data_IF_544351122477
#
_entry.id   IF_544351122477
#
_cell.length_a   1.000
_cell.length_b   1.000
_cell.length_c   1.000
_cell.angle_alpha   90.00
_cell.angle_beta   90.00
_cell.angle_gamma   90.00
#
_symmetry.space_group_name_H-M   'P 1'
#
loop_
_entity.id
_entity.type
_entity.pdbx_description
1 polymer ?
#
# COMPACT_ATOMS: atom_id res chain seq x y z
N UNK A 1 -8.77 1.20 -5.64
CA UNK A 1 -9.56 2.00 -5.13
C UNK A 1 -8.90 2.81 -3.86
N UNK A 2 -8.84 3.72 -4.14
CA UNK A 2 -8.43 5.18 -2.87
C UNK A 2 -9.63 5.59 -2.06
N UNK A 3 -9.26 5.17 -0.86
CA UNK A 3 -9.84 6.01 0.18
C UNK A 3 -9.24 7.67 0.45
N UNK A 4 -10.10 8.23 -0.39
CA UNK A 4 -8.83 10.07 -0.13
C UNK A 4 -9.56 10.51 0.76
N UNK A 5 -10.51 9.94 1.86
CA UNK A 5 -10.98 10.51 2.94
C UNK A 5 -10.05 10.02 4.43
N UNK A 6 -9.89 8.83 4.39
CA UNK A 6 -8.31 8.31 5.35
C UNK A 6 -7.22 9.19 4.98
N UNK A 7 -6.79 9.63 3.62
CA UNK A 7 -6.14 10.38 3.20
C UNK A 7 -5.83 11.83 3.67
N UNK A 8 -7.02 12.42 3.37
CA UNK A 8 -7.78 13.99 4.41
C UNK A 8 -7.59 13.61 5.57
N UNK A 9 -7.64 12.77 6.30
CA UNK A 9 -8.21 12.48 7.60
C UNK A 9 -6.63 12.62 8.28
N UNK A 10 -5.04 11.88 7.67
CA UNK A 10 -4.21 12.02 7.92
C UNK A 10 -3.56 13.32 7.64
N UNK A 11 -3.57 13.99 6.20
CA UNK A 11 -3.38 14.90 6.15
C UNK A 11 -3.54 16.14 6.85
N UNK A 12 -4.94 16.23 7.92
CA UNK A 12 -5.18 16.98 8.87
C UNK A 12 -4.53 16.94 10.08
N UNK A 13 -4.03 15.69 10.46
CA UNK A 13 -3.56 14.81 11.96
C UNK A 13 -2.26 15.48 11.74
N UNK A 14 -1.24 15.11 10.14
CA UNK A 14 0.23 15.75 10.45
C UNK A 14 0.58 17.19 9.97
N UNK A 15 -0.45 17.77 8.91
CA UNK A 15 -0.47 18.80 8.52
C UNK A 15 0.03 18.53 6.99
N UNK A 16 -0.05 19.81 6.20
CA UNK A 16 -0.37 19.84 4.55
C UNK A 16 1.07 20.01 3.89
N UNK A 17 2.05 20.23 4.96
CA UNK A 17 3.47 20.88 4.32
C UNK A 17 4.38 19.01 4.12
N UNK A 18 3.73 18.03 5.71
CA UNK A 18 4.46 17.13 5.92
C UNK A 18 3.69 16.02 5.00
N UNK A 19 2.53 16.26 5.15
CA UNK A 19 1.75 14.92 4.49
C UNK A 19 2.71 14.09 2.56
N UNK A 20 2.77 14.78 2.20
CA UNK A 20 3.70 14.67 0.78
C UNK A 20 4.72 13.94 1.25
N UNK A 21 5.92 14.53 2.40
CA UNK A 21 6.91 13.89 2.42
C UNK A 21 6.82 12.63 3.02
N UNK A 22 5.73 11.99 4.10
CA UNK A 22 5.34 11.01 4.55
C UNK A 22 4.67 9.79 3.74
N UNK A 23 4.09 10.51 2.75
CA UNK A 23 3.12 9.74 1.78
C UNK A 23 4.22 9.26 0.62
N UNK A 24 5.52 10.05 0.34
CA UNK A 24 6.13 8.80 -0.44
C UNK A 24 7.31 8.19 0.42
N UNK A 25 7.52 8.60 1.70
CA UNK A 25 8.20 7.37 2.04
C UNK A 25 7.37 6.03 2.44
N UNK A 26 6.28 6.02 3.02
CA UNK A 26 5.33 5.08 2.83
C UNK A 26 5.18 4.03 1.63
N UNK A 27 5.42 4.82 0.53
CA UNK A 27 5.20 4.55 -0.88
C UNK A 27 6.92 3.69 -0.91
N UNK A 28 7.96 4.20 -1.04
CA UNK A 28 9.00 3.84 -0.64
C UNK A 28 9.02 2.19 -0.15
N UNK A 29 8.99 2.43 1.56
CA UNK A 29 9.01 1.31 2.36
C UNK A 29 8.03 0.38 1.61
N UNK A 30 6.66 0.79 0.96
CA UNK A 30 5.89 -0.67 0.28
C UNK A 30 6.51 -0.98 -1.17
N UNK A 31 7.44 -0.21 -1.68
CA UNK A 31 8.22 -0.69 -2.75
C UNK A 31 9.47 -1.69 -2.37
N UNK A 32 10.06 -1.06 -1.33
CA UNK A 32 10.81 -2.05 -0.56
C UNK A 32 10.52 -4.08 -0.38
N UNK A 33 9.18 -4.16 -0.49
CA UNK A 33 9.01 -4.75 0.31
C UNK A 33 7.98 -6.15 -0.96
N UNK A 34 7.61 -4.91 -1.67
CA UNK A 34 7.04 -5.91 -3.14
C UNK A 34 7.88 -5.99 -4.36
N UNK A 35 9.29 -5.45 -4.23
CA UNK A 35 10.00 -5.48 -5.06
C UNK A 35 10.84 -6.83 -5.37
N UNK A 36 11.26 -7.22 -4.31
CA UNK A 36 11.66 -8.82 -4.02
C UNK A 36 10.46 -9.69 -4.87
N UNK A 37 9.36 -9.32 -4.38
CA UNK A 37 8.12 -10.51 -4.60
C UNK A 37 7.99 -10.67 -6.48
N UNK A 38 8.06 -8.80 -6.62
CA UNK A 38 8.10 -8.92 -8.45
C UNK A 38 9.23 -9.61 -8.94
N UNK A 39 10.44 -9.87 -8.49
CA UNK A 39 11.52 -10.62 -8.72
C UNK A 39 11.43 -12.12 -8.42
N UNK A 40 10.00 -12.57 -8.00
CA UNK A 40 10.48 -13.65 -7.83
C UNK A 40 10.88 -14.32 -7.04
N UNK A 41 11.33 -13.44 -5.81
CA UNK A 41 11.76 -13.54 -4.64
C UNK A 41 10.81 -14.24 -3.43
N UNK A 42 10.68 -15.07 -2.76
CA UNK A 42 9.95 -15.58 -1.54
C UNK A 42 10.65 -14.93 -0.44
N UNK A 43 9.34 -14.25 0.09
CA UNK A 43 9.58 -13.47 1.72
C UNK A 43 10.23 -14.80 2.63
N UNK A 44 11.30 -14.29 3.51
CA UNK A 44 11.37 -15.13 5.15
C UNK A 44 9.99 -15.02 5.56
N UNK A 45 9.32 -14.54 5.49
CA UNK A 45 8.47 -14.61 6.45
C UNK A 45 6.88 -13.54 5.90
N UNK A 46 6.19 -14.46 5.13
CA UNK A 46 4.84 -14.01 4.21
C UNK A 46 3.75 -13.47 5.51
N UNK A 47 3.62 -14.06 6.50
CA UNK A 47 2.77 -13.41 7.25
C UNK A 47 2.88 -12.11 7.86
N UNK A 48 4.27 -11.97 8.23
CA UNK A 48 4.90 -10.64 8.36
C UNK A 48 4.52 -9.32 7.49
N UNK A 49 4.97 -10.08 5.71
CA UNK A 49 5.20 -9.06 5.46
C UNK A 49 3.47 -8.64 4.43
N UNK A 50 2.29 -9.19 5.10
CA UNK A 50 1.23 -8.97 4.78
C UNK A 50 0.49 -8.32 5.66
N UNK A 51 1.15 -8.92 7.05
CA UNK A 51 0.70 -7.61 8.32
C UNK A 51 1.14 -5.64 7.83
N UNK A 52 2.13 -5.58 7.56
CA UNK A 52 3.23 -4.86 6.71
C UNK A 52 2.29 -3.79 6.06
N UNK A 53 1.89 -4.55 5.06
CA UNK A 53 1.80 -3.98 3.66
C UNK A 53 0.29 -3.71 3.99
N UNK A 54 -0.39 -4.65 4.92
CA UNK A 54 -1.74 -4.04 5.35
C UNK A 54 -1.96 -2.97 5.67
N UNK A 55 -1.18 -2.59 6.74
CA UNK A 55 -1.12 -1.58 8.20
C UNK A 55 -0.62 -0.04 6.98
N UNK A 56 0.29 -0.64 5.92
CA UNK A 56 1.09 0.74 5.45
C UNK A 56 -0.27 1.13 4.43
N UNK A 57 -0.74 0.20 3.68
CA UNK A 57 -2.04 0.72 2.53
C UNK A 57 -2.91 1.37 3.37
N UNK A 58 -3.68 0.87 4.67
CA UNK A 58 -4.44 1.39 5.53
C UNK A 58 -4.50 2.90 5.73
N UNK A 59 -3.08 3.49 6.05
CA UNK A 59 -2.48 4.54 6.56
C UNK A 59 -2.82 5.72 5.58
N UNK A 60 -2.22 5.00 4.26
CA UNK A 60 -2.59 5.83 3.19
C UNK A 60 -4.04 5.90 1.61
N UNK A 61 -4.92 4.96 2.56
CA UNK A 61 -6.04 4.93 1.88
C UNK A 61 -5.74 3.72 0.95
N UNK A 62 -5.03 2.82 0.49
CA UNK A 62 -4.92 1.78 -0.54
C UNK A 62 -5.70 0.68 -0.45
N UNK A 63 -7.80 0.94 -0.25
CA UNK A 63 -8.15 0.14 0.23
C UNK A 63 -8.63 -1.72 -0.12
N UNK A 64 -8.14 -1.45 -1.67
CA UNK A 64 -7.98 -2.93 -2.24
C UNK A 64 -6.67 -3.85 -2.50
N UNK A 65 -5.77 -3.30 -1.88
CA UNK A 65 -4.29 -3.73 -1.18
C UNK A 65 -4.59 -4.04 0.33
N UNK A 66 -4.94 -2.89 1.04
CA UNK A 66 -5.23 -3.71 2.46
C UNK A 66 -6.54 -5.00 2.96
N UNK A 67 -7.25 -4.92 1.61
CA UNK A 67 -7.95 -6.10 1.74
C UNK A 67 -7.64 -7.62 1.01
N UNK A 68 -6.64 -7.12 0.05
CA UNK A 68 -5.92 -8.29 -0.36
C UNK A 68 -5.14 -8.89 0.64
N UNK A 69 -4.32 -8.00 1.46
CA UNK A 69 -3.51 -8.20 2.38
C UNK A 69 -4.08 -9.05 3.25
N UNK A 70 -5.44 -8.46 3.86
CA UNK A 70 -6.26 -9.16 4.94
C UNK A 70 -6.69 -10.37 4.58
N UNK A 71 -7.25 -10.67 3.27
CA UNK A 71 -7.68 -12.36 2.49
C UNK A 71 -6.85 -13.11 2.48
N UNK A 72 -5.13 -12.92 2.16
CA UNK A 72 -4.06 -13.99 2.45
C UNK A 72 -3.50 -13.96 3.63
N UNK A 73 -3.76 -12.78 4.64
CA UNK A 73 -3.44 -12.79 6.02
C UNK A 73 -4.16 -13.83 7.02
N UNK A 74 -6.11 -13.85 6.74
CA UNK A 74 -7.07 -15.06 6.92
C UNK A 74 -6.13 -17.00 6.56
N UNK A 75 -6.20 -16.77 5.03
CA UNK A 75 -5.86 -17.80 4.02
C UNK A 75 -5.08 -17.56 3.20
N UNK A 76 -3.55 -18.43 3.44
CA UNK A 76 -2.57 -17.99 2.62
C UNK A 76 -2.79 -18.70 1.13
N UNK A 77 -3.61 -19.45 1.04
CA UNK A 77 -4.03 -20.20 -0.47
C UNK A 77 -4.52 -19.14 -1.13
N UNK A 78 -4.79 -17.46 -0.76
CA UNK A 78 -5.58 -16.79 -1.45
C UNK A 78 -4.22 -15.87 -1.84
N UNK A 79 -3.03 -16.09 -1.44
CA UNK A 79 -1.95 -15.55 -1.44
C UNK A 79 -1.38 -15.56 -2.66
N UNK A 80 -1.18 -14.88 -3.95
CA UNK A 80 -0.83 -14.98 -5.13
C UNK A 80 -0.02 -13.43 -5.50
N UNK A 81 1.49 -13.85 -5.68
CA UNK A 81 2.30 -13.00 -6.04
C UNK A 81 1.99 -11.84 -7.18
N UNK A 82 1.26 -12.28 -8.45
CA UNK A 82 1.61 -11.53 -9.02
C UNK A 82 0.22 -10.45 -8.74
N UNK A 83 -0.96 -11.33 -8.20
CA UNK A 83 -2.18 -10.21 -7.86
C UNK A 83 -1.44 -9.15 -6.83
N UNK A 84 -0.90 -9.52 -5.77
CA UNK A 84 -0.32 -8.27 -5.06
C UNK A 84 0.76 -7.75 -5.42
N UNK A 85 1.62 -7.75 -6.32
CA UNK A 85 2.19 -6.81 -7.10
C UNK A 85 1.45 -5.80 -7.88
N UNK A 86 0.31 -6.37 -8.89
CA UNK A 86 -0.35 -5.67 -9.48
C UNK A 86 -1.63 -4.58 -8.75
N UNK A 87 -2.06 -5.46 -7.98
CA UNK A 87 -2.84 -4.36 -6.79
C UNK A 87 -2.11 -3.70 -6.00
N UNK A 88 -0.76 -3.44 -5.98
CA UNK A 88 0.55 -2.24 -5.17
C UNK A 88 0.44 -1.70 -6.79
N UNK A 89 0.53 -1.73 -7.83
CA UNK A 89 1.01 -0.95 -8.78
C UNK A 89 0.29 0.13 -9.08
N UNK A 90 -1.34 -0.74 -9.57
CA UNK A 90 -2.64 -0.22 -9.59
C UNK A 90 -2.98 1.17 -8.55
N UNK A 91 -2.65 0.78 -7.38
CA UNK A 91 -3.17 1.74 -6.08
C UNK A 91 -2.01 2.84 -6.04
N UNK A 92 -0.39 2.39 -6.48
CA UNK A 92 0.12 3.37 -6.26
C UNK A 92 -0.09 4.53 -7.60
N UNK A 93 -0.31 3.66 -8.72
CA UNK A 93 -0.53 4.86 -9.75
C UNK A 93 -1.86 5.78 -9.87
N UNK A 94 -2.91 5.16 -9.18
CA UNK A 94 -3.91 5.74 -8.93
C UNK A 94 -3.92 7.24 -8.25
N UNK A 95 -2.79 6.84 -6.86
CA UNK A 95 -2.81 8.07 -6.02
C UNK A 95 -1.50 9.03 -6.48
N UNK A 96 -0.64 8.36 -7.07
CA UNK A 96 0.42 9.36 -7.96
C UNK A 96 -0.58 10.30 -8.70
N UNK A 97 -1.61 9.79 -9.45
CA UNK A 97 -2.24 10.70 -10.29
C UNK A 97 -3.74 11.35 -9.90
N UNK A 98 -3.63 11.04 -8.56
CA UNK A 98 -4.90 11.49 -7.73
C UNK A 98 -4.26 13.11 -6.83
N UNK A 99 -2.98 12.68 -6.61
CA UNK A 99 -1.93 13.82 -6.05
C UNK A 99 -1.65 14.99 -7.01
N UNK A 100 -1.30 14.69 -7.74
CA UNK A 100 -1.72 15.66 -9.37
C UNK A 100 -2.39 16.34 -10.00
N UNK A 101 -3.93 15.64 -9.69
CA UNK A 101 -5.12 16.42 -9.83
C UNK A 101 -5.54 17.56 -8.42
N UNK A 102 -4.98 17.35 -7.55
CA UNK A 102 -5.41 18.18 -6.40
C UNK A 102 -4.39 19.29 -5.95
N UNK A 103 -2.68 19.23 -6.79
CA UNK A 103 -1.93 20.21 -6.70
C UNK A 103 -2.41 21.44 -7.61
#
# INVERSE_FOLDING_TARGET
MIDWKRFDELKNEIGEDAIMEIAEIFLEEMAEVVDPIRQGALPKSIPHLLHFLKGAALNVGFSDLANFCTMAEQDPSNLNAATLVSTFDASKSAFLLGLAKTA
#
